data_IF_852940281745
#
_entry.id   IF_852940281745
#
_cell.length_a   1.000
_cell.length_b   1.000
_cell.length_c   1.000
_cell.angle_alpha   90.00
_cell.angle_beta   90.00
_cell.angle_gamma   90.00
#
_symmetry.space_group_name_H-M   'P 1'
#
loop_
_entity.id
_entity.type
_entity.pdbx_description
1 polymer ?
#
# COMPACT_ATOMS: atom_id res chain seq x y z
N UNK A 1 16.31 -24.96 1.85
CA UNK A 1 18.00 -25.04 1.83
C UNK A 1 18.69 -25.02 1.17
N UNK A 2 18.81 -24.43 -0.22
CA UNK A 2 19.54 -25.17 -1.18
C UNK A 2 20.49 -24.15 -2.26
N UNK A 3 20.62 -22.81 -1.46
CA UNK A 3 21.75 -22.17 -2.00
C UNK A 3 22.99 -22.46 -1.47
N UNK A 4 23.95 -22.85 -2.72
CA UNK A 4 25.50 -22.96 -2.42
C UNK A 4 25.99 -21.64 -2.41
N UNK A 5 26.30 -21.39 -1.39
CA UNK A 5 27.03 -20.00 -1.73
C UNK A 5 28.11 -19.55 -2.81
N UNK A 6 28.78 -20.68 -3.19
CA UNK A 6 29.09 -20.81 -4.14
C UNK A 6 29.27 -19.69 -5.71
N UNK A 7 28.58 -19.26 -5.93
CA UNK A 7 28.29 -19.06 -7.44
C UNK A 7 28.39 -17.15 -7.36
N UNK A 8 29.27 -16.93 -7.83
CA UNK A 8 29.16 -15.29 -7.72
C UNK A 8 28.51 -14.38 -8.17
N UNK A 9 27.92 -13.05 -7.43
CA UNK A 9 27.14 -12.49 -8.07
C UNK A 9 26.76 -11.97 -9.03
N UNK A 10 27.46 -12.42 -9.94
CA UNK A 10 27.45 -12.41 -11.52
C UNK A 10 26.48 -13.37 -12.15
N UNK A 11 26.82 -14.55 -11.85
CA UNK A 11 25.71 -15.64 -12.19
C UNK A 11 24.20 -15.00 -11.70
N UNK A 12 24.33 -14.02 -10.87
CA UNK A 12 22.62 -13.64 -10.50
C UNK A 12 22.04 -13.02 -11.13
N UNK A 13 22.84 -12.30 -12.75
CA UNK A 13 22.80 -10.98 -13.20
C UNK A 13 22.18 -10.86 -14.80
N UNK A 14 21.60 -10.79 -15.09
CA UNK A 14 20.82 -10.87 -16.51
C UNK A 14 21.66 -9.06 -16.70
N UNK A 15 22.55 -9.00 -17.44
CA UNK A 15 22.91 -7.55 -17.94
C UNK A 15 23.23 -6.68 -19.61
N UNK A 16 22.30 -7.94 -20.41
CA UNK A 16 22.11 -7.70 -21.78
C UNK A 16 21.03 -7.22 -22.05
N UNK A 17 20.63 -5.12 -22.50
CA UNK A 17 19.89 -5.23 -22.95
C UNK A 17 18.77 -5.97 -24.39
N UNK A 18 17.70 -6.03 -24.22
CA UNK A 18 17.07 -6.64 -25.07
C UNK A 18 17.21 -8.37 -25.16
N UNK A 19 17.69 -8.66 -24.47
CA UNK A 19 17.80 -9.99 -24.34
C UNK A 19 16.23 -10.73 -24.13
N UNK A 20 15.09 -10.60 -23.66
CA UNK A 20 13.98 -10.46 -23.51
C UNK A 20 12.95 -11.16 -25.36
N UNK A 21 13.71 -10.60 -26.01
CA UNK A 21 13.11 -10.91 -27.25
C UNK A 21 13.19 -12.20 -28.08
N UNK A 22 14.69 -12.18 -27.67
CA UNK A 22 15.73 -13.70 -28.18
C UNK A 22 14.78 -15.01 -27.21
N UNK A 23 14.74 -14.76 -25.35
CA UNK A 23 14.39 -15.44 -24.84
C UNK A 23 12.18 -15.80 -24.95
N UNK A 24 11.53 -14.46 -25.59
CA UNK A 24 10.72 -14.66 -26.14
C UNK A 24 10.58 -15.66 -27.19
N UNK A 25 11.41 -15.84 -28.36
CA UNK A 25 11.68 -16.27 -29.63
C UNK A 25 11.98 -17.92 -29.13
N UNK A 26 12.52 -17.76 -28.68
CA UNK A 26 13.50 -19.38 -27.65
C UNK A 26 11.76 -20.04 -27.40
N UNK A 27 11.10 -19.48 -26.40
CA UNK A 27 10.34 -19.69 -25.92
C UNK A 27 9.03 -20.01 -26.14
N UNK A 28 8.40 -19.48 -27.52
CA UNK A 28 7.72 -19.24 -28.29
C UNK A 28 7.19 -19.90 -29.83
N UNK A 29 9.13 -20.09 -30.09
CA UNK A 29 9.25 -20.26 -31.53
C UNK A 29 8.58 -19.41 -32.82
N UNK A 30 8.47 -17.79 -32.15
CA UNK A 30 7.81 -17.10 -32.89
C UNK A 30 8.73 -16.65 -34.03
N UNK A 31 8.14 -16.52 -35.26
CA UNK A 31 9.60 -16.14 -36.26
C UNK A 31 8.90 -14.30 -36.82
N UNK A 32 9.64 -13.86 -36.41
CA UNK A 32 9.24 -12.40 -36.58
C UNK A 32 9.22 -11.78 -37.90
N UNK A 33 9.56 -12.54 -39.28
CA UNK A 33 8.95 -12.40 -40.46
C UNK A 33 8.00 -12.85 -40.92
N UNK A 34 7.28 -13.77 -40.09
CA UNK A 34 5.91 -13.90 -40.36
C UNK A 34 5.10 -13.96 -39.74
N UNK A 35 4.12 -13.09 -39.63
CA UNK A 35 3.29 -12.72 -38.65
C UNK A 35 2.23 -13.68 -38.38
N UNK A 36 1.92 -15.17 -39.28
CA UNK A 36 0.95 -16.09 -38.81
C UNK A 36 1.90 -16.77 -37.93
N UNK A 37 2.59 -16.45 -37.34
CA UNK A 37 3.13 -17.13 -35.95
C UNK A 37 3.21 -16.44 -34.79
N UNK A 38 2.70 -15.21 -34.89
CA UNK A 38 2.77 -14.16 -33.74
C UNK A 38 0.95 -14.65 -32.77
N UNK A 39 0.47 -16.09 -33.26
CA UNK A 39 -0.15 -17.07 -32.57
C UNK A 39 0.29 -17.30 -31.61
N UNK A 40 1.19 -17.54 -31.37
CA UNK A 40 2.80 -18.21 -30.24
C UNK A 40 2.33 -17.36 -29.56
N UNK A 41 2.87 -16.23 -29.84
CA UNK A 41 3.07 -15.29 -28.37
C UNK A 41 1.87 -15.23 -27.22
N UNK A 42 0.58 -15.38 -27.82
CA UNK A 42 -0.87 -15.37 -26.95
C UNK A 42 -0.65 -16.88 -26.09
N UNK A 43 -0.45 -15.80 -24.94
CA UNK A 43 -0.24 -16.97 -23.18
C UNK A 43 1.14 -17.34 -23.38
N UNK A 44 2.20 -16.83 -23.92
CA UNK A 44 3.53 -17.09 -23.32
C UNK A 44 3.98 -16.21 -22.29
N UNK A 45 4.55 -16.93 -21.19
CA UNK A 45 4.87 -16.81 -19.62
C UNK A 45 5.87 -15.54 -20.02
N UNK A 46 6.75 -15.56 -20.83
CA UNK A 46 8.01 -14.75 -21.28
C UNK A 46 7.33 -13.26 -22.10
N UNK A 47 6.08 -12.97 -22.97
CA UNK A 47 5.86 -11.95 -23.31
C UNK A 47 5.02 -11.41 -21.72
N UNK A 48 4.56 -12.17 -20.75
CA UNK A 48 3.52 -11.97 -19.88
C UNK A 48 4.44 -10.60 -18.96
N UNK A 49 5.70 -11.35 -18.75
CA UNK A 49 6.81 -11.32 -18.09
C UNK A 49 7.23 -9.33 -18.40
N UNK A 50 7.09 -9.44 -19.65
CA UNK A 50 7.88 -7.52 -20.22
C UNK A 50 6.15 -7.03 -20.03
N UNK A 51 5.10 -7.34 -20.36
CA UNK A 51 4.21 -6.60 -20.17
C UNK A 51 3.59 -6.27 -18.71
N UNK A 52 3.98 -7.17 -18.15
CA UNK A 52 3.69 -7.32 -16.28
C UNK A 52 4.63 -6.29 -15.84
N UNK A 53 6.15 -6.35 -16.06
CA UNK A 53 6.97 -5.18 -15.89
C UNK A 53 6.35 -3.71 -16.42
N UNK A 54 6.19 -3.53 -16.98
CA UNK A 54 5.52 -2.33 -18.24
C UNK A 54 4.70 -1.97 -17.11
N UNK A 55 3.47 -2.75 -16.99
CA UNK A 55 2.42 -2.03 -16.13
C UNK A 55 2.83 -2.06 -14.62
N UNK A 56 3.98 -2.66 -13.94
CA UNK A 56 4.21 -2.20 -12.70
C UNK A 56 4.21 -1.09 -12.14
N UNK A 57 4.90 -0.16 -13.41
CA UNK A 57 5.06 1.10 -12.59
C UNK A 57 4.42 2.36 -13.78
N UNK A 58 3.53 1.72 -14.58
CA UNK A 58 2.34 2.45 -15.23
C UNK A 58 1.46 3.37 -14.43
N UNK A 59 0.67 2.72 -13.19
CA UNK A 59 0.33 3.91 -12.25
C UNK A 59 0.82 4.73 -11.89
N UNK A 60 2.42 4.36 -11.87
CA UNK A 60 3.03 5.59 -10.81
C UNK A 60 3.24 6.23 -11.81
N UNK A 61 3.84 6.48 -13.21
CA UNK A 61 4.06 7.40 -14.00
C UNK A 61 2.61 8.41 -14.30
N UNK A 62 0.86 7.33 -14.07
CA UNK A 62 0.07 8.49 -14.30
C UNK A 62 -0.12 9.46 -12.89
N UNK A 63 0.54 9.12 -11.56
CA UNK A 63 0.61 9.91 -10.54
C UNK A 63 1.23 10.51 -10.59
N UNK A 64 2.60 10.63 -11.48
CA UNK A 64 3.68 11.56 -11.35
C UNK A 64 3.11 12.76 -12.33
N UNK A 65 2.43 12.18 -12.81
CA UNK A 65 1.81 12.79 -14.14
C UNK A 65 1.15 14.29 -13.75
N UNK A 66 -0.11 13.42 -12.78
CA UNK A 66 -1.06 14.54 -11.73
C UNK A 66 -0.12 14.98 -10.53
N UNK A 67 0.73 14.98 -10.32
CA UNK A 67 2.24 15.42 -9.39
C UNK A 67 2.34 16.66 -10.07
N UNK A 68 3.15 16.96 -11.73
CA UNK A 68 3.89 17.61 -12.09
C UNK A 68 3.02 18.97 -13.19
N UNK A 69 1.96 18.65 -12.88
CA UNK A 69 1.18 19.41 -13.95
C UNK A 69 1.82 19.69 -15.52
N UNK A 70 2.71 19.24 -15.62
CA UNK A 70 3.25 19.71 -17.04
C UNK A 70 3.78 18.37 -17.83
N UNK A 71 3.79 18.61 -19.16
CA UNK A 71 4.43 17.54 -20.25
C UNK A 71 6.31 17.55 -20.39
N UNK A 72 6.33 18.96 -19.23
CA UNK A 72 7.87 19.36 -19.35
C UNK A 72 8.71 18.32 -18.67
N UNK A 73 7.95 17.85 -17.25
CA UNK A 73 9.00 16.94 -16.07
C UNK A 73 8.83 15.46 -16.66
N UNK A 74 9.14 14.90 -17.93
CA UNK A 74 8.74 13.65 -18.83
C UNK A 74 9.62 13.19 -17.72
N UNK A 75 11.48 13.69 -18.18
CA UNK A 75 12.94 13.25 -17.43
C UNK A 75 12.83 12.97 -15.85
N UNK A 76 12.01 13.51 -15.12
CA UNK A 76 11.90 13.51 -13.55
C UNK A 76 11.27 12.04 -13.71
N UNK A 77 10.56 12.10 -14.39
CA UNK A 77 9.46 10.77 -14.32
C UNK A 77 9.98 9.50 -14.49
N UNK A 78 11.16 9.39 -15.92
CA UNK A 78 11.85 8.52 -16.16
C UNK A 78 13.07 8.43 -15.15
N UNK A 79 13.87 9.37 -14.95
CA UNK A 79 14.82 9.42 -13.91
C UNK A 79 14.08 8.41 -12.40
N UNK A 80 12.90 8.90 -11.74
CA UNK A 80 12.03 8.44 -10.37
C UNK A 80 11.54 6.86 -11.14
N UNK A 81 11.31 6.44 -12.24
CA UNK A 81 11.00 5.44 -12.76
C UNK A 81 12.14 4.63 -12.51
N UNK A 82 13.39 4.82 -13.33
CA UNK A 82 14.32 4.29 -13.18
C UNK A 82 14.79 3.64 -11.68
N UNK A 83 14.77 4.77 -10.90
CA UNK A 83 15.34 4.74 -9.24
C UNK A 83 14.37 3.92 -8.82
N UNK A 84 13.32 3.68 -9.21
CA UNK A 84 12.03 2.86 -8.26
C UNK A 84 12.54 1.25 -8.51
N UNK A 85 12.90 1.14 -10.16
CA UNK A 85 12.78 -0.16 -10.70
C UNK A 85 14.04 -0.97 -10.11
N UNK A 86 15.20 0.39 -9.97
CA UNK A 86 16.47 -0.05 -9.62
C UNK A 86 16.42 -0.60 -8.55
N UNK A 87 15.72 0.03 -7.41
CA UNK A 87 15.44 -0.36 -6.48
C UNK A 87 14.80 -2.01 -5.79
N UNK A 88 14.05 -1.84 -6.38
CA UNK A 88 12.98 -3.18 -7.38
C UNK A 88 14.26 -4.62 -7.32
N UNK A 89 14.88 -4.46 -8.49
CA UNK A 89 16.12 -5.22 -8.47
C UNK A 89 17.12 -5.53 -7.33
N UNK A 90 17.63 -4.12 -6.99
CA UNK A 90 18.69 -4.61 -6.31
C UNK A 90 18.01 -4.86 -4.83
N UNK A 91 16.57 -4.90 -4.80
CA UNK A 91 16.03 -5.19 -3.67
C UNK A 91 16.07 -7.37 -3.66
N UNK A 92 15.70 -7.58 -4.73
CA UNK A 92 15.28 -8.66 -4.83
C UNK A 92 17.00 -9.75 -5.37
N UNK A 93 18.02 -8.72 -5.64
CA UNK A 93 19.33 -9.42 -6.35
C UNK A 93 19.65 -9.64 -4.33
N UNK A 94 19.93 -9.07 -3.36
CA UNK A 94 20.00 -8.70 -2.32
C UNK A 94 19.34 -9.40 -1.35
N UNK A 95 18.22 -10.33 -2.02
CA UNK A 95 17.47 -11.43 -1.20
C UNK A 95 16.38 -10.52 -0.26
N UNK A 96 16.60 -8.87 -0.49
CA UNK A 96 15.63 -7.98 0.50
C UNK A 96 16.97 -8.18 1.97
N UNK A 97 18.10 -7.28 1.22
CA UNK A 97 19.20 -6.57 2.24
C UNK A 97 19.81 -7.82 3.42
N UNK A 98 19.58 -9.06 2.97
CA UNK A 98 20.33 -10.51 3.21
C UNK A 98 19.04 -10.90 4.91
N UNK A 99 18.09 -10.49 4.53
CA UNK A 99 16.52 -11.44 5.33
C UNK A 99 16.39 -12.28 5.16
N UNK A 100 16.83 -12.81 3.54
CA UNK A 100 17.27 -14.21 2.84
C UNK A 100 18.20 -14.81 2.45
N UNK A 101 18.60 -16.12 2.71
CA UNK A 101 19.93 -16.42 2.35
C UNK A 101 20.45 -16.19 0.88
N UNK A 102 19.86 -16.41 0.19
CA UNK A 102 19.85 -16.04 -1.27
C UNK A 102 18.71 -14.77 -2.20
N UNK A 103 19.49 -14.63 -3.38
CA UNK A 103 18.53 -13.79 -4.13
C UNK A 103 17.10 -14.67 -4.52
N UNK A 104 15.93 -13.71 -4.21
CA UNK A 104 15.02 -14.42 -4.60
C UNK A 104 14.64 -14.40 -6.36
N UNK A 105 15.30 -13.47 -6.82
CA UNK A 105 15.15 -13.60 -8.15
C UNK A 105 16.25 -13.25 -9.07
N UNK A 106 16.60 -13.38 -10.64
CA UNK A 106 17.81 -12.64 -11.12
C UNK A 106 17.57 -11.06 -11.25
N UNK A 107 18.63 -10.13 -10.92
CA UNK A 107 18.68 -8.88 -11.77
C UNK A 107 18.58 -9.11 -13.27
N UNK A 108 17.43 -8.26 -13.47
CA UNK A 108 17.34 -7.98 -15.20
C UNK A 108 17.50 -6.77 -15.82
N UNK A 109 18.72 -6.30 -16.27
CA UNK A 109 18.16 -5.43 -17.06
C UNK A 109 17.07 -4.61 -18.39
N UNK A 110 16.43 -5.75 -18.14
CA UNK A 110 15.46 -5.54 -19.10
C UNK A 110 14.02 -5.26 -18.59
N UNK A 111 13.86 -6.12 -17.03
CA UNK A 111 13.00 -5.70 -16.64
C UNK A 111 12.95 -4.28 -15.60
N UNK A 112 14.54 -3.73 -15.49
CA UNK A 112 14.47 -2.62 -15.11
C UNK A 112 14.54 -1.31 -16.70
N UNK A 113 14.31 -1.73 -17.76
CA UNK A 113 13.75 -0.73 -18.76
C UNK A 113 12.61 -0.51 -19.24
N UNK A 114 11.64 -2.09 -18.94
CA UNK A 114 10.02 -2.36 -18.98
C UNK A 114 10.04 -1.63 -17.92
N UNK A 115 9.90 -1.69 -16.63
CA UNK A 115 9.43 -0.38 -15.62
C UNK A 115 9.58 0.66 -15.69
N UNK A 116 10.88 1.24 -16.49
CA UNK A 116 11.11 2.69 -16.87
C UNK A 116 10.37 2.55 -17.61
N UNK A 117 10.42 2.16 -18.65
CA UNK A 117 8.95 2.48 -20.09
C UNK A 117 7.75 2.81 -19.33
N UNK A 118 7.27 1.73 -18.44
CA UNK A 118 5.65 1.35 -18.15
C UNK A 118 5.57 2.96 -17.29
N UNK A 119 6.46 3.49 -16.77
CA UNK A 119 6.13 5.11 -15.63
C UNK A 119 6.21 5.74 -16.78
N UNK A 120 7.17 5.64 -17.91
CA UNK A 120 7.01 6.56 -19.17
C UNK A 120 5.75 6.86 -19.85
N UNK A 121 5.24 5.52 -19.76
CA UNK A 121 3.92 5.74 -20.49
C UNK A 121 3.03 6.04 -19.72
N UNK A 122 2.68 5.78 -18.74
CA UNK A 122 1.65 5.78 -17.76
C UNK A 122 1.77 7.37 -17.63
N UNK A 123 2.75 7.87 -17.92
CA UNK A 123 3.21 9.88 -17.41
C UNK A 123 2.20 10.47 -19.30
N UNK A 124 2.63 9.35 -20.07
CA UNK A 124 2.43 10.18 -21.08
C UNK A 124 0.39 9.84 -21.76
N UNK A 125 -0.11 8.44 -21.31
CA UNK A 125 -1.34 8.21 -21.27
C UNK A 125 -2.13 8.91 -19.81
N UNK A 126 -1.73 9.04 -18.96
CA UNK A 126 -2.29 10.04 -17.83
C UNK A 126 -3.53 11.02 -17.66
N UNK A 127 -3.66 11.68 -19.26
CA UNK A 127 -4.72 12.62 -19.59
C UNK A 127 -6.04 12.06 -19.36
N UNK A 128 -5.97 10.89 -20.54
CA UNK A 128 -7.22 9.74 -20.76
C UNK A 128 -7.77 9.51 -19.17
N UNK A 129 -6.24 8.95 -17.62
CA UNK A 129 -7.16 8.26 -16.98
C UNK A 129 -7.70 9.70 -15.96
N UNK A 130 -6.63 10.97 -15.85
CA UNK A 130 -7.50 11.70 -14.53
C UNK A 130 -7.97 12.78 -15.63
N UNK A 131 -8.64 12.27 -16.86
CA UNK A 131 -10.15 13.04 -17.22
C UNK A 131 -11.47 12.74 -16.14
N UNK A 132 -11.22 11.61 -15.43
CA UNK A 132 -12.18 10.96 -14.57
C UNK A 132 -12.20 11.49 -13.36
N UNK A 133 -10.90 11.93 -13.04
CA UNK A 133 -10.49 12.80 -11.69
C UNK A 133 -10.56 13.68 -11.68
N UNK A 134 -11.45 14.41 -10.19
CA UNK A 134 -11.12 15.76 -10.40
C UNK A 134 -9.90 16.65 -10.23
N UNK A 135 -9.99 17.82 -11.12
CA UNK A 135 -9.11 18.51 -11.42
C UNK A 135 -8.42 18.96 -9.45
N UNK A 136 -6.89 19.24 -9.91
CA UNK A 136 -6.79 19.41 -8.73
C UNK A 136 -6.94 21.04 -7.92
N UNK A 137 -6.53 21.68 -8.95
CA UNK A 137 -7.56 23.06 -8.11
C UNK A 137 -8.67 23.21 -7.41
N UNK A 138 -10.11 22.25 -7.98
CA UNK A 138 -11.19 21.80 -6.64
C UNK A 138 -10.94 21.93 -5.87
N UNK A 139 -9.82 20.46 -5.75
CA UNK A 139 -9.27 19.99 -4.47
C UNK A 139 -8.64 20.67 -3.39
N UNK A 140 -7.46 21.87 -4.22
CA UNK A 140 -7.17 22.47 -3.60
C UNK A 140 -8.03 23.74 -2.78
N UNK A 141 -8.96 24.58 -3.26
CA UNK A 141 -9.29 24.95 -2.98
C UNK A 141 -10.37 24.69 -1.80
N UNK A 142 -10.97 23.47 -1.94
CA UNK A 142 -11.79 22.86 -0.47
C UNK A 142 -11.09 22.36 0.25
N UNK A 143 -9.38 21.95 0.20
CA UNK A 143 -8.42 21.62 1.26
C UNK A 143 -8.11 23.53 2.00
N UNK A 144 -8.01 24.25 0.91
CA UNK A 144 -7.92 25.93 1.73
C UNK A 144 -8.88 26.17 2.26
N UNK A 145 -10.32 25.66 1.95
CA UNK A 145 -11.75 26.20 3.02
C UNK A 145 -10.93 25.23 4.61
N UNK A 146 -10.94 24.16 4.68
CA UNK A 146 -10.66 23.27 5.45
C UNK A 146 -9.64 23.89 6.63
N UNK A 147 -8.72 24.46 5.81
CA UNK A 147 -7.52 25.00 6.76
C UNK A 147 -7.74 26.28 6.97
N UNK A 148 -8.63 26.83 6.42
CA UNK A 148 -8.77 28.59 7.00
C UNK A 148 -10.02 28.09 8.19
N UNK A 149 -10.85 27.26 8.48
CA UNK A 149 -11.27 26.86 9.15
C UNK A 149 -10.47 26.14 10.52
N UNK A 150 -9.15 26.23 10.17
CA UNK A 150 -8.38 25.49 11.44
C UNK A 150 -8.58 24.30 11.28
N UNK A 151 -8.98 23.07 10.47
CA UNK A 151 -8.82 21.35 10.35
C UNK A 151 -7.71 21.24 9.41
N UNK A 152 -7.41 19.63 10.12
CA UNK A 152 -6.21 18.86 9.27
C UNK A 152 -7.27 18.62 7.70
N UNK A 153 -6.58 18.57 7.07
CA UNK A 153 -6.86 17.94 5.64
C UNK A 153 -6.97 16.13 5.92
N UNK A 154 -8.37 15.79 4.89
CA UNK A 154 -8.68 14.49 5.09
C UNK A 154 -7.15 13.33 4.68
N UNK A 155 -6.25 14.08 3.55
CA UNK A 155 -5.14 13.78 3.36
C UNK A 155 -4.23 13.46 4.91
N UNK A 156 -4.09 15.23 5.48
CA UNK A 156 -3.14 14.41 6.37
C UNK A 156 -3.88 13.81 7.77
N UNK A 157 -4.92 13.69 7.38
CA UNK A 157 -5.43 12.54 8.96
C UNK A 157 -5.08 11.16 8.34
N UNK A 158 -5.45 10.98 7.27
CA UNK A 158 -5.39 9.33 6.83
C UNK A 158 -3.68 9.15 6.90
N UNK A 159 -2.82 10.07 6.22
CA UNK A 159 -1.67 10.03 6.37
C UNK A 159 -1.28 9.52 7.98
N UNK A 160 -1.30 10.37 8.58
CA UNK A 160 -1.00 10.39 10.52
C UNK A 160 -2.01 8.64 10.98
N UNK A 161 -2.91 8.34 10.24
CA UNK A 161 -3.26 7.21 10.95
C UNK A 161 -2.32 6.12 10.05
N UNK A 162 -2.03 5.88 9.14
CA UNK A 162 -1.28 5.04 8.65
C UNK A 162 0.04 4.70 9.01
N UNK A 163 0.79 6.47 9.55
CA UNK A 163 2.02 6.32 10.42
C UNK A 163 1.81 5.87 11.64
N UNK A 164 0.41 5.99 11.90
CA UNK A 164 0.14 5.37 13.55
C UNK A 164 0.39 3.58 13.44
N UNK A 165 -0.34 3.28 12.29
CA UNK A 165 -0.61 1.87 12.29
C UNK A 165 0.61 0.92 11.85
N UNK A 166 1.37 1.58 11.52
CA UNK A 166 2.99 1.73 10.65
C UNK A 166 3.91 0.89 11.99
N UNK A 167 3.76 1.94 12.71
CA UNK A 167 4.13 2.12 14.23
C UNK A 167 3.70 1.16 14.81
N UNK A 168 2.56 0.96 15.13
CA UNK A 168 1.93 -0.48 16.23
C UNK A 168 2.48 -1.57 15.44
N UNK A 169 2.54 -1.90 13.82
CA UNK A 169 3.13 -2.84 13.64
C UNK A 169 4.74 -2.99 13.40
N UNK A 170 5.75 -2.08 13.26
CA UNK A 170 6.84 -1.98 13.69
C UNK A 170 7.09 -2.59 15.41
N UNK A 171 6.09 -1.94 16.65
CA UNK A 171 6.73 -2.07 17.66
C UNK A 171 5.53 -3.63 17.70
N UNK A 172 4.91 -3.85 17.39
CA UNK A 172 4.39 -5.42 17.97
C UNK A 172 5.39 -6.69 17.42
N UNK A 173 6.27 -6.57 15.64
CA UNK A 173 7.43 -7.33 15.52
C UNK A 173 8.72 -7.28 16.04
N UNK A 174 9.00 -6.25 16.83
CA UNK A 174 10.01 -6.24 17.65
C UNK A 174 9.41 -7.18 18.77
N UNK A 175 8.54 -6.67 18.98
CA UNK A 175 7.60 -7.63 20.86
C UNK A 175 8.00 -8.83 20.53
N UNK A 176 7.27 -9.42 19.36
CA UNK A 176 7.38 -10.88 18.78
C UNK A 176 8.62 -11.54 18.63
N UNK A 177 9.57 -10.59 18.29
CA UNK A 177 11.15 -10.83 17.67
C UNK A 177 11.72 -11.45 19.30
N UNK A 178 11.81 -10.31 20.18
CA UNK A 178 12.23 -10.40 20.99
C UNK A 178 12.52 -11.61 21.92
N UNK A 179 10.64 -11.68 22.33
CA UNK A 179 10.09 -12.81 23.03
C UNK A 179 9.94 -14.20 22.31
N UNK A 180 10.37 -14.08 20.96
CA UNK A 180 10.73 -15.24 20.06
C UNK A 180 9.22 -15.91 20.14
N UNK A 181 8.49 -14.69 20.47
CA UNK A 181 7.12 -15.90 19.98
C UNK A 181 6.58 -16.27 18.77
N UNK A 182 5.39 -16.68 18.53
CA UNK A 182 5.05 -17.13 17.27
C UNK A 182 4.12 -17.80 17.37
N UNK A 183 3.06 -17.84 15.76
CA UNK A 183 1.79 -17.99 15.86
C UNK A 183 0.54 -16.73 15.30
N UNK A 184 0.15 -17.10 14.42
CA UNK A 184 -1.33 -15.60 14.33
C UNK A 184 -2.11 -15.06 15.31
N UNK A 185 -2.48 -16.32 16.32
CA UNK A 185 -3.26 -15.64 17.50
C UNK A 185 -2.53 -14.61 18.61
N UNK A 186 -1.17 -15.28 18.53
CA UNK A 186 -0.01 -14.06 20.03
C UNK A 186 -0.27 -13.00 19.00
N UNK A 187 0.60 -12.90 17.47
CA UNK A 187 0.36 -11.51 16.71
C UNK A 187 -0.74 -10.54 17.07
N UNK A 188 -2.02 -10.97 16.63
CA UNK A 188 -3.21 -10.67 16.13
C UNK A 188 -3.82 -10.01 17.71
N UNK A 189 -3.88 -10.94 19.07
CA UNK A 189 -3.75 -10.63 20.08
C UNK A 189 -2.92 -8.97 20.34
N UNK A 190 -1.35 -9.23 20.14
CA UNK A 190 -0.63 -8.23 20.65
C UNK A 190 -0.60 -7.46 20.12
N UNK A 191 -0.78 -7.71 18.52
CA UNK A 191 -1.34 -5.92 17.42
C UNK A 191 -2.44 -5.39 17.93
N UNK A 192 -3.56 -5.83 19.03
CA UNK A 192 -4.70 -5.75 19.00
C UNK A 192 -4.82 -4.83 20.30
N UNK A 193 -3.88 -4.94 21.28
CA UNK A 193 -3.10 -4.40 22.47
C UNK A 193 -2.73 -3.19 22.31
N UNK A 194 -1.44 -3.05 20.97
CA UNK A 194 -0.36 -2.18 21.10
C UNK A 194 -1.32 -1.36 20.07
N UNK A 195 -1.92 -1.50 19.26
CA UNK A 195 -3.03 -0.88 18.72
C UNK A 195 -4.08 0.35 19.75
N UNK A 196 -4.60 -1.00 20.64
CA UNK A 196 -5.35 0.20 21.49
C UNK A 196 -4.47 1.30 22.63
N UNK A 197 -3.22 0.75 22.46
CA UNK A 197 -2.56 1.23 23.50
C UNK A 197 -2.15 2.90 22.63
N UNK A 198 -2.15 2.51 21.49
CA UNK A 198 -1.34 3.77 20.28
C UNK A 198 -2.46 4.97 20.38
N UNK A 199 -3.59 4.48 19.78
CA UNK A 199 -4.93 5.44 19.58
C UNK A 199 -5.65 5.71 20.97
N UNK A 200 -5.67 5.16 22.08
CA UNK A 200 -6.62 5.70 22.77
C UNK A 200 -5.82 5.77 24.28
N UNK A 201 -4.88 5.11 24.29
CA UNK A 201 -4.17 5.94 25.80
C UNK A 201 -3.07 6.56 25.37
N UNK A 202 -2.18 6.82 24.24
CA UNK A 202 -1.09 7.23 23.65
C UNK A 202 -1.77 9.15 24.10
N UNK A 203 -3.24 9.30 23.05
CA UNK A 203 -3.26 10.48 22.53
C UNK A 203 -4.72 11.28 23.78
N UNK A 204 -4.72 10.24 25.21
CA UNK A 204 -5.17 11.08 26.59
C UNK A 204 -4.37 11.52 27.51
N UNK A 205 -2.98 10.62 27.46
CA UNK A 205 -1.67 11.26 27.98
C UNK A 205 -1.43 12.36 27.86
N UNK A 206 -1.20 12.34 25.75
CA UNK A 206 -1.09 13.29 24.98
C UNK A 206 -1.31 14.20 25.15
N UNK A 207 -2.58 14.39 25.50
CA UNK A 207 -3.63 15.66 25.27
C UNK A 207 -4.34 15.95 23.95
N UNK A 208 -4.29 14.60 23.27
CA UNK A 208 -5.28 14.53 21.80
C UNK A 208 -4.01 14.38 20.50
N UNK A 209 -2.39 14.20 20.98
CA UNK A 209 -1.18 13.20 20.20
C UNK A 209 -1.20 12.06 19.92
N UNK A 210 -1.13 11.49 18.79
CA UNK A 210 -0.77 10.32 18.14
C UNK A 210 0.57 10.54 17.73
N UNK A 211 1.77 9.76 17.71
CA UNK A 211 3.38 9.93 16.98
C UNK A 211 2.90 10.30 15.31
N UNK A 212 1.76 9.88 14.58
CA UNK A 212 1.17 10.08 13.04
C UNK A 212 0.90 11.18 13.37
N UNK A 213 0.03 11.64 14.30
CA UNK A 213 -0.39 12.84 14.41
C UNK A 213 0.58 14.05 14.57
N UNK A 214 1.40 14.16 15.49
CA UNK A 214 2.59 15.16 15.64
C UNK A 214 3.22 15.52 14.09
N UNK A 215 3.57 14.19 13.94
CA UNK A 215 4.29 14.41 12.25
C UNK A 215 3.73 15.43 11.69
N UNK A 216 2.03 14.92 11.07
CA UNK A 216 1.40 15.56 10.26
C UNK A 216 1.15 17.20 11.01
N UNK A 217 1.13 17.61 11.97
CA UNK A 217 1.14 18.95 12.73
C UNK A 217 -0.57 18.72 12.87
N UNK A 218 -1.26 17.92 13.49
CA UNK A 218 -2.65 17.29 13.58
C UNK A 218 -2.71 17.11 15.03
N UNK A 219 -4.22 17.81 15.87
CA UNK A 219 -4.21 17.66 17.09
C UNK A 219 -5.90 16.93 17.07
N UNK A 220 -6.27 15.52 17.81
CA UNK A 220 -7.53 14.72 18.18
C UNK A 220 -8.10 15.85 19.23
N UNK A 221 -9.39 16.25 18.89
CA UNK A 221 -9.89 17.15 20.14
C UNK A 221 -11.32 16.24 19.97
N UNK A 222 -11.54 15.72 21.16
CA UNK A 222 -12.61 15.15 21.56
C UNK A 222 -13.95 16.28 21.65
N UNK A 223 -15.17 16.27 20.99
CA UNK A 223 -15.94 17.14 21.15
C UNK A 223 -16.63 17.11 22.28
N UNK A 224 -17.03 16.20 23.54
CA UNK A 224 -17.30 16.17 24.66
C UNK A 224 -15.65 15.86 25.89
N UNK A 225 -15.99 16.12 27.16
CA UNK A 225 -15.07 15.82 28.12
C UNK A 225 -15.26 14.22 28.27
N UNK A 226 -15.69 13.22 27.86
CA UNK A 226 -15.43 11.82 27.85
C UNK A 226 -14.06 11.17 26.51
N UNK A 227 -12.45 11.70 27.07
CA UNK A 227 -11.89 11.01 25.91
C UNK A 227 -11.55 9.62 25.67
N UNK A 228 -11.78 9.23 26.69
CA UNK A 228 -11.90 7.66 27.05
C UNK A 228 -12.72 6.93 25.95
N UNK A 229 -14.04 7.40 26.40
CA UNK A 229 -15.24 7.10 25.22
C UNK A 229 -14.89 7.41 23.51
N UNK A 230 -14.88 8.51 23.48
CA UNK A 230 -14.79 9.18 21.95
C UNK A 230 -13.40 7.98 21.54
N UNK A 231 -11.91 7.88 22.05
CA UNK A 231 -11.00 7.48 21.36
C UNK A 231 -11.14 5.98 21.38
N UNK A 232 -11.76 5.60 22.62
CA UNK A 232 -12.10 3.97 22.01
C UNK A 232 -13.17 3.88 21.14
N UNK A 233 -14.30 4.66 20.68
CA UNK A 233 -15.36 4.58 19.58
C UNK A 233 -14.34 4.46 18.45
N UNK A 234 -13.41 5.80 18.22
CA UNK A 234 -12.48 5.92 16.95
C UNK A 234 -11.64 4.59 16.66
N UNK A 235 -10.80 4.07 17.82
CA UNK A 235 -10.27 2.73 17.81
C UNK A 235 -11.65 1.55 17.26
N UNK A 236 -12.35 1.07 17.64
CA UNK A 236 -13.12 0.25 17.39
C UNK A 236 -13.72 0.37 15.46
N UNK A 237 -13.94 1.48 15.79
CA UNK A 237 -14.45 1.94 13.98
C UNK A 237 -13.09 1.79 13.34
N UNK A 238 -11.68 1.80 13.31
CA UNK A 238 -10.61 1.64 12.50
C UNK A 238 -10.25 -0.06 13.04
N UNK A 239 -10.38 -0.39 13.97
CA UNK A 239 -10.28 -1.98 14.20
C UNK A 239 -10.95 -3.10 13.68
N UNK A 240 -12.07 -2.83 13.76
CA UNK A 240 -13.58 -3.69 13.29
C UNK A 240 -13.25 -4.36 11.86
N UNK A 241 -12.77 -4.28 10.81
CA UNK A 241 -12.52 -4.62 9.29
C UNK A 241 -11.28 -5.58 9.71
N UNK A 242 -10.79 -5.06 10.33
CA UNK A 242 -9.13 -5.73 10.81
C UNK A 242 -9.49 -7.25 11.83
N UNK A 243 -10.43 -6.48 12.53
CA UNK A 243 -10.80 -8.00 13.83
C UNK A 243 -11.38 -9.20 13.57
N UNK A 244 -12.48 -8.92 12.06
CA UNK A 244 -13.09 -9.94 11.15
C UNK A 244 -12.36 -10.48 10.47
N UNK A 245 -11.08 -9.58 9.68
CA UNK A 245 -10.27 -10.31 8.94
C UNK A 245 -9.06 -11.29 9.83
N UNK A 246 -9.18 -10.94 10.85
CA UNK A 246 -8.37 -12.00 12.16
C UNK A 246 -8.85 -13.30 12.33
N UNK A 247 -10.38 -12.92 12.92
CA UNK A 247 -11.27 -14.12 13.26
C UNK A 247 -11.73 -15.02 11.91
N UNK A 248 -11.92 -13.98 10.12
CA UNK A 248 -11.68 -14.99 9.60
C UNK A 248 -10.58 -15.59 9.12
N UNK A 249 -9.34 -15.31 9.60
CA UNK A 249 -7.79 -16.35 9.23
C UNK A 249 -8.27 -17.45 9.80
N UNK A 250 -8.29 -17.21 11.52
CA UNK A 250 -8.34 -18.35 12.39
C UNK A 250 -9.27 -19.83 11.95
N UNK A 251 -10.59 -18.92 11.62
CA UNK A 251 -11.69 -19.95 10.81
C UNK A 251 -10.97 -21.05 10.25
N UNK A 252 -10.62 -20.31 9.29
CA UNK A 252 -9.85 -20.52 7.78
C UNK A 252 -9.18 -22.00 8.22
N UNK A 253 -8.10 -21.39 9.36
CA UNK A 253 -7.39 -22.92 9.41
C UNK A 253 -8.27 -24.10 10.48
N UNK A 254 -8.99 -23.81 10.97
CA UNK A 254 -9.45 -24.97 11.27
C UNK A 254 -11.13 -25.57 10.27
N UNK A 255 -11.24 -24.54 9.10
CA UNK A 255 -12.06 -25.52 8.23
C UNK A 255 -11.62 -26.22 7.07
N UNK A 256 -10.44 -26.56 7.27
CA UNK A 256 -9.45 -27.51 5.89
C UNK A 256 -10.08 -28.72 6.31
N UNK A 257 -10.23 -29.16 7.58
CA UNK A 257 -10.23 -30.33 7.97
C UNK A 257 -11.98 -30.41 8.81
N UNK A 258 -12.84 -29.74 8.36
CA UNK A 258 -14.37 -29.75 8.99
C UNK A 258 -15.43 -29.77 8.62
N UNK A 259 -16.43 -30.35 9.09
CA UNK A 259 -18.00 -30.17 8.89
C UNK A 259 -17.94 -29.05 8.29
N UNK A 260 -19.10 -28.92 7.13
CA UNK A 260 -19.93 -28.19 6.07
C UNK A 260 -19.93 -26.72 6.64
N UNK A 261 -20.38 -27.14 8.26
CA UNK A 261 -21.32 -25.85 9.04
C UNK A 261 -20.00 -24.80 9.29
N UNK A 262 -18.71 -25.15 9.61
CA UNK A 262 -17.65 -25.00 10.00
C UNK A 262 -16.90 -23.87 8.87
N UNK A 263 -16.74 -24.48 7.34
CA UNK A 263 -16.72 -24.34 6.08
C UNK A 263 -17.57 -23.37 6.14
N UNK A 264 -18.92 -23.56 5.75
CA UNK A 264 -19.80 -22.12 5.84
C UNK A 264 -20.27 -21.22 6.69
N UNK A 265 -19.69 -21.23 7.77
CA UNK A 265 -19.04 -20.49 9.11
C UNK A 265 -17.95 -19.31 8.14
N UNK A 266 -16.77 -20.11 8.16
CA UNK A 266 -15.34 -19.44 7.72
C UNK A 266 -16.18 -18.60 6.46
N UNK A 267 -16.68 -18.94 5.36
CA UNK A 267 -16.75 -18.65 4.58
C UNK A 267 -17.89 -17.27 4.69
N UNK A 268 -18.70 -17.03 5.71
CA UNK A 268 -19.40 -16.56 5.83
C UNK A 268 -18.20 -15.11 6.93
N UNK A 269 -17.49 -15.49 7.52
CA UNK A 269 -16.89 -14.49 7.81
C UNK A 269 -15.53 -13.96 7.29
N UNK A 270 -15.09 -14.79 6.12
CA UNK A 270 -14.72 -14.10 5.07
C UNK A 270 -15.79 -12.60 3.93
N UNK A 271 -16.79 -13.07 3.75
CA UNK A 271 -17.55 -12.36 3.36
C UNK A 271 -17.55 -10.99 3.60
N UNK A 272 -18.45 -11.29 5.19
CA UNK A 272 -18.19 -10.18 6.06
C UNK A 272 -16.81 -9.31 6.05
N UNK A 273 -15.55 -9.80 6.34
CA UNK A 273 -14.47 -8.75 6.45
C UNK A 273 -14.32 -8.20 4.52
N UNK A 274 -14.62 -9.04 3.73
CA UNK A 274 -13.85 -8.15 2.53
C UNK A 274 -15.03 -7.09 2.52
N UNK A 275 -16.83 -7.38 2.69
CA UNK A 275 -17.91 -6.24 2.72
C UNK A 275 -17.40 -5.30 3.62
N UNK A 276 -16.63 -5.10 5.12
CA UNK A 276 -16.44 -4.05 5.85
C UNK A 276 -15.10 -3.44 5.18
N UNK A 277 -14.44 -4.31 5.00
CA UNK A 277 -13.03 -3.21 4.18
C UNK A 277 -13.28 -2.83 2.72
N UNK A 278 -14.70 -3.20 1.70
CA UNK A 278 -14.86 -2.15 1.00
C UNK A 278 -15.83 -1.21 1.23
N UNK A 279 -16.63 -1.38 2.29
CA UNK A 279 -17.37 -0.27 3.12
C UNK A 279 -16.34 0.98 3.41
N UNK A 280 -15.38 0.50 3.89
CA UNK A 280 -14.40 1.35 4.71
C UNK A 280 -13.74 2.06 3.49
N UNK A 281 -12.92 1.30 2.73
CA UNK A 281 -12.32 1.82 1.60
C UNK A 281 -13.21 2.92 1.11
N UNK A 282 -14.38 2.23 0.22
CA UNK A 282 -15.37 2.80 -0.16
C UNK A 282 -15.97 4.50 0.11
N UNK A 283 -16.28 4.50 1.69
CA UNK A 283 -16.20 5.95 2.52
C UNK A 283 -14.84 6.71 2.42
N UNK A 284 -14.06 6.59 2.06
CA UNK A 284 -12.29 6.73 2.61
C UNK A 284 -12.57 7.15 1.15
N UNK A 285 -12.67 6.89 -0.04
CA UNK A 285 -12.19 7.29 -1.71
C UNK A 285 -13.49 8.24 -1.61
N UNK A 286 -14.78 8.50 -1.20
CA UNK A 286 -15.83 8.75 -1.40
C UNK A 286 -15.72 10.17 -0.85
N UNK A 287 -15.56 10.32 0.26
CA UNK A 287 -14.82 11.36 0.91
C UNK A 287 -13.70 12.06 0.61
N UNK A 288 -12.57 11.55 0.36
CA UNK A 288 -11.16 12.09 -0.09
C UNK A 288 -11.55 12.80 -1.73
N UNK A 289 -12.78 12.70 -2.72
CA UNK A 289 -12.77 12.81 -3.38
C UNK A 289 -13.86 14.09 -3.29
N UNK A 290 -15.20 14.35 -2.44
CA UNK A 290 -15.85 15.00 -1.96
C UNK A 290 -15.76 16.24 -1.07
N UNK A 291 -14.78 15.28 -0.01
CA UNK A 291 -14.30 16.55 1.11
C UNK A 291 -15.47 17.27 1.73
N UNK A 292 -16.41 16.67 1.43
CA UNK A 292 -17.86 17.35 2.32
C UNK A 292 -18.30 17.09 3.34
N UNK A 293 -17.91 16.02 4.33
CA UNK A 293 -18.01 15.23 5.76
C UNK A 293 -16.39 14.59 6.35
N UNK A 294 -16.55 14.92 7.63
CA UNK A 294 -15.51 13.95 8.13
C UNK A 294 -15.50 12.25 8.25
N UNK A 295 -14.10 12.09 7.93
CA UNK A 295 -14.10 10.46 7.91
C UNK A 295 -14.88 9.65 8.77
N UNK A 296 -15.14 8.38 8.35
CA UNK A 296 -16.23 7.87 9.45
C UNK A 296 -15.84 7.26 11.18
N UNK A 297 -14.27 7.02 10.91
CA UNK A 297 -14.34 7.17 12.39
C UNK A 297 -14.19 8.36 13.23
N UNK A 298 -13.97 9.30 12.81
CA UNK A 298 -14.11 11.22 13.35
C UNK A 298 -15.00 10.79 13.27
N UNK A 299 -16.62 10.96 12.73
CA UNK A 299 -17.51 10.94 12.70
C UNK A 299 -18.32 10.34 13.75
N UNK A 300 -18.27 8.94 14.10
CA UNK A 300 -18.84 7.76 14.79
C UNK A 300 -17.97 8.65 16.58
N UNK A 301 -16.76 8.49 16.31
CA UNK A 301 -16.26 8.77 17.99
C UNK A 301 -16.14 10.59 17.97
N UNK A 302 -16.67 11.48 17.78
CA UNK A 302 -17.67 12.71 17.84
C UNK A 302 -15.60 13.66 18.12
N UNK A 303 -14.93 12.99 17.37
CA UNK A 303 -13.46 13.72 17.60
C UNK A 303 -13.31 14.70 15.40
N UNK A 304 -12.86 16.12 16.41
CA UNK A 304 -12.48 16.97 15.91
C UNK A 304 -10.97 16.78 15.33
N UNK A 305 -10.36 16.79 13.76
CA UNK A 305 -8.92 17.51 14.09
C UNK A 305 -8.16 18.42 13.69
N UNK A 306 -7.90 19.12 14.32
CA UNK A 306 -7.45 20.38 14.33
C UNK A 306 -6.15 20.17 13.85
N UNK A 307 -5.61 21.29 13.45
CA UNK A 307 -4.57 21.78 12.82
C UNK A 307 -3.35 22.75 13.81
N UNK A 308 -2.25 21.93 13.96
CA UNK A 308 -1.25 23.52 14.93
C UNK A 308 -0.67 24.09 14.01
N UNK A 309 -0.84 25.46 13.74
CA UNK A 309 -0.31 26.54 13.58
C UNK A 309 0.84 26.64 14.68
N UNK A 310 2.09 27.06 13.54
CA UNK A 310 3.44 27.01 14.10
C UNK A 310 3.45 27.94 15.58
N UNK A 311 2.22 28.57 16.01
CA UNK A 311 2.64 29.53 16.96
C UNK A 311 1.26 29.49 18.25
N UNK A 312 1.74 28.14 19.03
CA UNK A 312 1.23 28.01 20.02
C UNK A 312 1.51 26.13 20.63
#
# INVERSE_FOLDING_TARGET
DNCQFADPIMSYMQLRPFQFIQDIAHDTGVVWSRPSSYKSLVGALSVYQVVFNVLLLFPAGVFLRYLFKTKAKWFYVILIGFGVSLFFEITQLTGVFGIFTCPYRLFDVDDLMANTLGAFLGFLFAPLFLALIPSRDKINEQDETHMNEGQSTIGAQLFGLVLDIILVRFITGVVMSLMKWTGMFTEFALFTVVLFVGIVIVPMIWKGYTLGSRIVRMKLQPETTKWFTSLSRRYLAIYLPYFFSGLAGVANQFASQAELLLLLFSIGLVFLSVLLWMTVIGHILIRWIKKDKPLYFNEYSKIISLRRHTNS
#
